data_IF_973312126138
#
_entry.id   IF_973312126138
#
_cell.length_a   1.000
_cell.length_b   1.000
_cell.length_c   1.000
_cell.angle_alpha   90.00
_cell.angle_beta   90.00
_cell.angle_gamma   90.00
#
_symmetry.space_group_name_H-M   'P 1'
#
loop_
_entity.id
_entity.type
_entity.pdbx_description
1 polymer ?
#
# COMPACT_ATOMS: atom_id res chain seq x y z
N UNK A 1 42.92 -37.43 -36.88
CA UNK A 1 44.35 -37.53 -37.78
C UNK A 1 44.29 -37.68 -39.53
N UNK A 2 43.38 -38.25 -39.94
CA UNK A 2 43.19 -38.16 -41.78
C UNK A 2 43.71 -36.87 -42.35
N UNK A 3 42.91 -35.65 -42.02
CA UNK A 3 43.06 -34.37 -43.00
C UNK A 3 44.09 -33.24 -41.86
N UNK A 4 44.63 -33.48 -40.92
CA UNK A 4 45.44 -32.69 -40.48
C UNK A 4 47.00 -32.83 -41.21
N UNK A 5 47.95 -31.25 -40.39
CA UNK A 5 48.98 -31.06 -40.96
C UNK A 5 50.25 -32.52 -41.34
N UNK A 6 49.92 -33.30 -40.23
CA UNK A 6 50.60 -34.40 -39.93
C UNK A 6 49.82 -35.89 -40.73
N UNK A 7 48.68 -35.49 -41.17
CA UNK A 7 47.64 -36.44 -41.83
C UNK A 7 47.98 -37.11 -43.04
N UNK A 8 47.56 -38.69 -43.08
CA UNK A 8 48.55 -39.66 -44.14
C UNK A 8 47.58 -39.12 -45.30
N UNK A 9 46.32 -38.69 -45.66
CA UNK A 9 46.21 -37.57 -47.19
C UNK A 9 47.20 -37.01 -47.41
N UNK A 10 47.71 -35.58 -46.00
CA UNK A 10 48.47 -34.67 -46.58
C UNK A 10 50.04 -35.38 -46.65
N UNK A 11 50.07 -36.44 -45.88
CA UNK A 11 51.69 -37.20 -46.27
C UNK A 11 51.87 -37.54 -47.53
N UNK A 12 50.71 -38.61 -47.87
CA UNK A 12 50.35 -38.73 -49.61
C UNK A 12 50.89 -37.67 -50.63
N UNK A 13 50.33 -36.38 -50.19
CA UNK A 13 50.17 -35.04 -51.05
C UNK A 13 51.82 -34.40 -51.09
N UNK A 14 52.69 -34.58 -50.21
CA UNK A 14 53.83 -34.13 -49.68
C UNK A 14 54.78 -35.00 -50.79
N UNK A 15 54.33 -36.36 -51.09
CA UNK A 15 55.10 -37.39 -51.21
C UNK A 15 54.78 -37.53 -52.84
N UNK A 16 54.25 -36.29 -53.29
CA UNK A 16 53.80 -36.14 -54.95
C UNK A 16 55.10 -35.99 -55.66
N UNK A 17 55.81 -34.82 -54.94
CA UNK A 17 57.25 -34.65 -55.43
C UNK A 17 58.41 -35.45 -55.58
N UNK A 18 58.28 -36.89 -55.16
CA UNK A 18 59.14 -37.93 -55.41
C UNK A 18 58.58 -39.19 -56.73
N UNK A 19 57.39 -38.60 -57.33
CA UNK A 19 56.94 -39.33 -58.34
C UNK A 19 57.25 -38.88 -59.96
N UNK A 20 57.08 -39.61 -60.47
CA UNK A 20 57.38 -39.14 -62.33
C UNK A 20 56.13 -38.38 -62.40
N UNK A 21 56.68 -37.24 -63.50
CA UNK A 21 55.68 -36.10 -63.97
C UNK A 21 54.80 -36.40 -64.52
N UNK A 22 54.61 -37.66 -65.18
CA UNK A 22 53.50 -37.85 -66.03
C UNK A 22 52.34 -38.45 -64.96
N UNK A 23 53.20 -39.23 -63.75
CA UNK A 23 51.99 -39.07 -62.90
C UNK A 23 51.34 -38.39 -61.89
N UNK A 24 51.89 -37.24 -62.06
CA UNK A 24 51.63 -36.26 -60.82
C UNK A 24 50.11 -36.29 -60.73
N UNK A 25 49.71 -35.51 -62.17
CA UNK A 25 48.12 -34.91 -62.20
C UNK A 25 46.89 -35.86 -61.65
N UNK A 26 47.38 -37.48 -62.42
CA UNK A 26 46.36 -38.62 -61.62
C UNK A 26 46.28 -38.29 -60.31
N UNK A 27 47.52 -38.83 -59.65
CA UNK A 27 47.65 -39.16 -58.06
C UNK A 27 47.14 -37.85 -57.51
N UNK A 28 47.62 -36.36 -57.95
CA UNK A 28 47.14 -35.38 -57.49
C UNK A 28 45.11 -35.29 -57.48
N UNK A 29 44.83 -35.60 -58.97
CA UNK A 29 43.44 -35.59 -58.63
C UNK A 29 42.95 -36.41 -57.27
N UNK A 30 43.20 -37.68 -57.96
CA UNK A 30 42.89 -38.53 -56.73
C UNK A 30 43.09 -38.61 -55.31
N UNK A 31 44.49 -38.19 -54.71
CA UNK A 31 43.97 -37.68 -53.32
C UNK A 31 43.43 -36.31 -52.85
N UNK A 32 43.04 -35.47 -53.97
CA UNK A 32 41.85 -34.51 -54.01
C UNK A 32 40.59 -35.20 -53.81
N UNK A 33 40.12 -35.65 -54.44
CA UNK A 33 38.89 -36.72 -54.81
C UNK A 33 38.65 -37.37 -52.46
N UNK A 34 39.81 -38.14 -52.71
CA UNK A 34 39.80 -39.09 -50.88
C UNK A 34 39.49 -37.68 -49.98
N UNK A 35 39.93 -36.66 -50.26
CA UNK A 35 40.02 -35.47 -49.49
C UNK A 35 38.90 -34.45 -48.88
N UNK A 36 38.02 -34.44 -50.32
CA UNK A 36 36.87 -33.72 -50.41
C UNK A 36 36.00 -35.17 -49.94
N UNK A 37 36.07 -36.30 -50.35
CA UNK A 37 35.12 -37.09 -49.60
C UNK A 37 35.21 -37.50 -48.40
N UNK A 38 36.31 -37.29 -47.75
CA UNK A 38 37.18 -37.46 -46.19
C UNK A 38 36.00 -36.62 -45.37
N UNK A 39 36.48 -34.89 -46.10
CA UNK A 39 35.22 -33.96 -45.29
C UNK A 39 34.30 -33.87 -45.33
N UNK A 40 33.65 -34.43 -46.45
CA UNK A 40 32.56 -34.73 -46.61
C UNK A 40 31.45 -35.82 -45.54
N UNK A 41 32.21 -36.63 -45.23
CA UNK A 41 31.86 -37.73 -44.52
C UNK A 41 31.93 -37.38 -42.64
N UNK A 42 33.24 -36.81 -42.56
CA UNK A 42 33.45 -36.22 -41.44
C UNK A 42 32.29 -34.77 -41.27
N UNK A 43 31.45 -34.19 -42.06
CA UNK A 43 30.74 -33.14 -42.22
C UNK A 43 29.64 -34.08 -41.49
N UNK A 44 29.19 -35.03 -42.20
CA UNK A 44 28.17 -35.74 -42.38
C UNK A 44 27.80 -36.51 -40.73
N UNK A 45 29.19 -37.08 -40.42
CA UNK A 45 29.09 -37.48 -39.04
C UNK A 45 28.83 -37.07 -37.92
N UNK A 46 29.48 -35.78 -38.23
CA UNK A 46 29.63 -34.09 -37.54
C UNK A 46 28.40 -34.10 -37.06
N UNK A 47 27.11 -33.52 -38.40
CA UNK A 47 25.88 -33.49 -38.21
C UNK A 47 25.02 -34.26 -37.55
N UNK A 48 24.97 -35.56 -37.67
CA UNK A 48 24.36 -36.98 -37.19
C UNK A 48 24.77 -37.14 -35.87
N UNK A 49 25.82 -36.52 -35.47
CA UNK A 49 26.48 -36.80 -34.14
C UNK A 49 25.48 -35.81 -33.19
N UNK A 50 25.59 -34.26 -33.65
CA UNK A 50 25.03 -33.47 -33.05
C UNK A 50 23.17 -33.60 -33.17
N UNK A 51 22.76 -34.55 -34.47
CA UNK A 51 21.54 -34.23 -34.11
C UNK A 51 21.12 -36.08 -32.93
N UNK A 52 21.77 -36.80 -32.81
CA UNK A 52 21.80 -37.75 -32.13
C UNK A 52 22.20 -37.12 -30.35
N UNK A 53 22.83 -36.10 -29.92
CA UNK A 53 23.16 -35.72 -28.92
C UNK A 53 21.57 -34.94 -28.62
N UNK A 54 21.75 -34.40 -29.91
CA UNK A 54 20.01 -33.09 -29.57
C UNK A 54 19.14 -33.98 -29.42
N UNK A 55 18.39 -35.16 -29.98
CA UNK A 55 17.86 -36.15 -29.45
C UNK A 55 17.63 -36.39 -28.04
N UNK A 56 18.68 -36.95 -27.61
CA UNK A 56 19.36 -36.95 -26.46
C UNK A 56 18.73 -36.64 -25.28
N UNK A 57 19.17 -35.08 -25.50
CA UNK A 57 19.12 -33.75 -24.82
C UNK A 57 17.48 -33.81 -24.15
N UNK A 58 16.60 -33.46 -25.51
CA UNK A 58 15.67 -33.06 -25.40
C UNK A 58 14.48 -34.68 -24.79
N UNK A 59 15.19 -36.14 -25.08
CA UNK A 59 14.61 -36.65 -23.91
C UNK A 59 14.75 -37.26 -22.97
N UNK A 60 15.65 -36.63 -22.43
CA UNK A 60 16.39 -35.76 -20.89
C UNK A 60 15.78 -35.04 -20.28
N UNK A 61 15.68 -33.77 -20.78
CA UNK A 61 15.02 -32.62 -20.69
C UNK A 61 13.70 -32.40 -21.10
N UNK A 62 12.73 -33.37 -21.74
CA UNK A 62 11.59 -33.27 -21.80
C UNK A 62 10.77 -32.84 -20.32
N UNK A 63 10.00 -31.71 -20.47
CA UNK A 63 9.24 -31.11 -19.68
C UNK A 63 7.50 -31.11 -19.80
N UNK A 64 7.25 -32.12 -18.92
CA UNK A 64 5.52 -31.71 -19.46
C UNK A 64 4.72 -30.52 -19.04
N UNK A 65 4.71 -30.03 -20.33
CA UNK A 65 4.04 -28.15 -20.11
C UNK A 65 2.83 -28.51 -20.24
N UNK A 66 1.90 -29.63 -19.89
CA UNK A 66 0.90 -29.55 -19.59
C UNK A 66 0.47 -29.81 -17.98
N UNK A 67 1.44 -29.99 -17.25
CA UNK A 67 1.24 -29.80 -15.69
C UNK A 67 0.91 -28.27 -15.38
N UNK A 68 0.02 -28.03 -14.41
CA UNK A 68 -0.06 -26.77 -14.19
C UNK A 68 0.99 -25.99 -13.31
N UNK A 69 1.62 -24.93 -13.93
CA UNK A 69 2.86 -24.59 -13.36
C UNK A 69 2.49 -24.04 -11.64
N UNK A 70 3.53 -23.65 -10.85
CA UNK A 70 3.59 -23.30 -9.63
C UNK A 70 2.53 -21.79 -9.36
N UNK A 71 1.77 -21.57 -9.22
CA UNK A 71 0.89 -20.66 -8.63
C UNK A 71 1.27 -19.69 -7.53
N UNK A 72 2.08 -18.64 -7.52
CA UNK A 72 2.16 -17.97 -6.50
C UNK A 72 1.09 -18.11 -5.41
N UNK A 73 1.14 -18.22 -4.23
CA UNK A 73 0.17 -17.94 -3.43
C UNK A 73 -0.15 -16.52 -3.03
N UNK A 74 -1.03 -16.05 -3.43
CA UNK A 74 -1.69 -14.55 -3.07
C UNK A 74 -2.14 -14.59 -1.73
N UNK A 75 -1.52 -13.26 -1.36
CA UNK A 75 -2.05 -12.79 -0.33
C UNK A 75 -3.16 -12.08 -0.06
N UNK A 76 -3.62 -11.80 1.48
CA UNK A 76 -5.08 -11.15 1.36
C UNK A 76 -4.35 -9.41 2.52
N UNK A 77 -5.48 -8.90 1.70
CA UNK A 77 -5.48 -7.30 2.85
C UNK A 77 -5.76 -7.93 4.11
N UNK A 78 -4.65 -7.06 5.04
CA UNK A 78 -5.38 -6.96 6.23
C UNK A 78 -6.91 -6.14 6.14
N UNK A 79 -7.44 -6.93 7.31
CA UNK A 79 -8.92 -6.32 7.71
C UNK A 79 -9.26 -4.97 7.69
N UNK A 80 -8.23 -4.01 8.19
CA UNK A 80 -8.19 -2.65 8.60
C UNK A 80 -8.45 -1.98 7.33
N UNK A 81 -7.41 -2.76 6.27
CA UNK A 81 -7.53 -1.69 4.80
C UNK A 81 -8.63 -2.38 3.92
N UNK A 82 -9.38 -3.59 4.75
CA UNK A 82 -9.96 -3.35 3.40
C UNK A 82 -11.04 -3.13 3.87
N UNK A 83 -11.44 -2.39 5.37
CA UNK A 83 -12.61 -1.42 5.85
C UNK A 83 -12.19 -0.24 5.53
N UNK A 84 -11.23 0.36 5.63
CA UNK A 84 -10.63 1.67 4.99
C UNK A 84 -10.97 1.91 3.42
N UNK A 85 -10.53 0.69 2.30
CA UNK A 85 -10.88 1.08 1.29
C UNK A 85 -12.39 1.06 0.99
N UNK A 86 -13.22 -0.01 1.42
CA UNK A 86 -14.84 0.30 1.59
C UNK A 86 -15.57 1.68 1.87
N UNK A 87 -14.51 2.54 2.97
CA UNK A 87 -14.91 3.45 3.80
C UNK A 87 -14.97 4.68 2.32
N UNK A 88 -13.32 4.52 1.98
CA UNK A 88 -13.02 5.29 0.49
C UNK A 88 -13.53 5.55 -0.49
N UNK A 89 -14.23 3.79 -1.05
CA UNK A 89 -15.36 3.95 -1.95
C UNK A 89 -16.38 4.44 -1.72
N UNK A 90 -16.97 4.77 -0.55
CA UNK A 90 -18.45 4.83 -0.16
C UNK A 90 -18.57 6.69 -0.49
N UNK A 91 -17.43 7.41 0.09
CA UNK A 91 -17.02 9.04 -0.02
C UNK A 91 -16.78 9.11 -1.33
N UNK A 92 -15.99 8.72 -2.18
CA UNK A 92 -15.45 8.99 -3.39
C UNK A 92 -16.79 8.89 -4.32
N UNK A 93 -17.66 8.14 -3.98
CA UNK A 93 -18.64 7.27 -4.48
C UNK A 93 -19.96 8.66 -4.33
N UNK A 94 -19.46 9.85 -3.60
CA UNK A 94 -20.56 10.73 -3.44
C UNK A 94 -19.61 11.99 -3.12
N UNK A 95 -18.88 11.86 -4.06
CA UNK A 95 -17.67 13.12 -4.83
C UNK A 95 -16.97 13.81 -3.29
N UNK A 96 -16.13 12.74 -2.44
CA UNK A 96 -15.09 13.46 -1.49
C UNK A 96 -13.81 12.60 -2.35
N UNK A 97 -12.60 13.61 -1.60
CA UNK A 97 -11.48 13.41 -1.58
C UNK A 97 -10.68 12.56 -0.75
N UNK A 98 -9.89 11.67 -1.38
CA UNK A 98 -9.15 11.16 0.08
C UNK A 98 -7.85 11.92 -0.06
N UNK A 99 -7.68 12.61 1.79
CA UNK A 99 -6.59 13.08 1.67
C UNK A 99 -6.01 12.72 3.08
N UNK A 100 -4.16 12.62 2.96
CA UNK A 100 -3.53 12.18 3.70
C UNK A 100 -2.78 13.11 5.07
N UNK A 101 -2.00 13.53 5.59
CA UNK A 101 -0.99 13.93 6.54
C UNK A 101 -0.38 13.28 6.99
N UNK A 102 0.51 13.99 7.99
CA UNK A 102 2.04 13.13 9.00
C UNK A 102 1.39 12.55 9.75
N UNK A 103 1.99 11.36 10.45
CA UNK A 103 1.87 10.82 11.84
C UNK A 103 2.23 12.05 13.08
N UNK A 104 3.47 12.30 12.67
CA UNK A 104 4.50 13.23 13.66
C UNK A 104 3.82 14.97 12.86
N UNK A 105 2.96 15.41 14.33
CA UNK A 105 2.21 16.51 13.89
C UNK A 105 2.39 17.57 14.83
N UNK A 106 2.75 18.83 14.41
CA UNK A 106 2.35 20.01 15.66
C UNK A 106 1.63 19.82 16.56
N UNK A 107 1.22 20.84 17.48
CA UNK A 107 0.88 20.90 18.47
C UNK A 107 -0.42 21.99 17.69
N UNK A 108 0.15 22.32 17.06
CA UNK A 108 -0.91 23.92 16.61
C UNK A 108 -1.46 23.03 16.00
N UNK A 109 -1.35 22.11 14.68
CA UNK A 109 -2.65 21.44 14.02
C UNK A 109 -2.88 20.70 14.61
N UNK A 110 -2.49 19.92 15.43
CA UNK A 110 -3.93 19.02 16.20
C UNK A 110 -4.35 19.78 17.46
N UNK A 111 -3.83 20.20 18.12
CA UNK A 111 -5.04 21.34 18.60
C UNK A 111 -5.63 22.58 18.52
N UNK A 112 -4.47 23.65 18.34
CA UNK A 112 -4.56 25.08 18.37
C UNK A 112 -5.61 25.48 17.28
N UNK A 113 -5.26 25.35 16.40
CA UNK A 113 -6.03 25.56 14.84
C UNK A 113 -7.28 24.76 15.04
N UNK A 114 -7.68 23.66 15.71
CA UNK A 114 -8.98 22.98 16.18
C UNK A 114 -9.46 23.72 17.12
N UNK A 115 -9.33 24.95 17.80
CA UNK A 115 -9.99 25.63 18.90
C UNK A 115 -9.87 25.02 20.28
N UNK A 116 -9.06 24.10 20.53
CA UNK A 116 -9.02 23.02 21.91
C UNK A 116 -8.17 24.34 22.37
N UNK A 117 -8.47 24.71 23.40
CA UNK A 117 -7.72 25.52 24.49
C UNK A 117 -6.58 25.33 24.86
N UNK A 118 -5.83 25.83 25.71
CA UNK A 118 -4.19 25.41 26.10
C UNK A 118 -4.48 24.72 27.41
N UNK A 119 -5.51 24.50 28.42
CA UNK A 119 -5.38 23.85 29.47
C UNK A 119 -6.18 22.82 29.17
N UNK A 120 -6.63 22.70 27.76
CA UNK A 120 -7.34 21.42 27.61
C UNK A 120 -6.75 19.91 28.16
N UNK A 121 -7.50 19.21 28.80
CA UNK A 121 -6.62 18.05 29.26
C UNK A 121 -6.08 16.86 28.02
N UNK A 122 -6.43 17.37 26.78
CA UNK A 122 -5.78 16.18 26.35
C UNK A 122 -4.59 16.54 25.61
N UNK A 123 -3.93 17.88 25.75
CA UNK A 123 -2.66 18.26 25.90
C UNK A 123 -1.83 18.03 26.49
N UNK A 124 -2.20 17.57 27.92
CA UNK A 124 -1.39 16.48 28.73
C UNK A 124 -0.53 15.48 28.23
N UNK A 125 0.96 15.69 29.11
CA UNK A 125 1.58 14.41 28.48
C UNK A 125 1.20 12.84 28.97
N UNK A 126 -0.32 12.91 29.43
CA UNK A 126 -0.71 11.58 30.14
C UNK A 126 -1.86 11.19 29.04
N UNK A 127 -2.50 12.02 28.26
CA UNK A 127 -3.67 12.16 26.87
C UNK A 127 -2.65 11.96 25.39
N UNK A 128 -1.58 12.55 24.88
CA UNK A 128 -0.87 12.16 24.11
C UNK A 128 0.47 12.47 24.05
N UNK A 129 1.17 12.05 23.34
CA UNK A 129 2.49 10.99 22.77
C UNK A 129 3.32 12.43 22.01
N UNK A 130 3.77 13.24 22.67
CA UNK A 130 4.91 13.93 22.75
C UNK A 130 6.53 13.62 22.36
N UNK A 131 6.74 14.04 21.16
CA UNK A 131 8.09 13.73 20.81
C UNK A 131 9.20 14.30 21.06
N UNK A 132 10.03 13.78 22.05
CA UNK A 132 10.90 14.40 22.61
C UNK A 132 12.40 14.56 21.87
N UNK A 133 12.83 15.16 21.82
CA UNK A 133 14.08 15.66 21.53
C UNK A 133 15.31 16.20 22.14
N UNK A 134 16.31 14.51 21.68
CA UNK A 134 17.49 14.70 22.61
C UNK A 134 18.75 15.69 22.55
N UNK A 135 18.29 16.74 21.23
CA UNK A 135 19.91 17.71 20.74
C UNK A 135 19.89 18.59 21.59
N UNK A 136 21.19 19.38 22.11
CA UNK A 136 21.54 19.85 22.45
C UNK A 136 20.32 21.46 22.87
N UNK A 137 19.84 21.92 23.60
CA UNK A 137 18.73 22.70 24.04
C UNK A 137 17.40 22.36 23.75
N UNK A 138 16.98 20.81 23.49
CA UNK A 138 15.73 20.41 23.47
C UNK A 138 15.31 20.14 24.97
N UNK A 139 13.89 20.24 25.46
CA UNK A 139 13.47 20.42 26.35
C UNK A 139 12.85 18.77 26.85
N UNK A 140 13.69 18.06 28.26
CA UNK A 140 12.91 17.43 28.75
C UNK A 140 11.76 17.52 29.09
N UNK A 141 10.58 18.03 29.06
CA UNK A 141 9.53 18.74 29.72
C UNK A 141 8.25 19.12 28.91
N UNK A 142 7.94 18.11 28.33
CA UNK A 142 6.38 18.09 27.55
C UNK A 142 5.18 19.47 28.13
N UNK A 143 5.19 19.19 29.30
CA UNK A 143 4.56 20.02 29.33
C UNK A 143 4.55 21.66 29.94
N UNK A 144 6.06 21.61 29.65
CA UNK A 144 6.17 23.12 29.61
C UNK A 144 6.28 23.55 28.22
N UNK A 145 6.30 23.07 27.43
CA UNK A 145 6.64 23.15 25.69
C UNK A 145 4.89 23.09 25.10
N UNK A 146 4.45 22.05 26.27
CA UNK A 146 2.98 22.03 25.12
C UNK A 146 1.87 23.20 24.45
N UNK A 147 2.35 24.14 25.02
CA UNK A 147 1.88 25.64 24.23
C UNK A 147 2.55 26.41 23.64
N UNK A 148 3.70 25.96 22.77
CA UNK A 148 4.45 26.70 21.55
C UNK A 148 4.52 25.97 20.29
N UNK A 149 4.76 26.47 18.97
CA UNK A 149 4.32 26.31 17.38
C UNK A 149 4.90 25.36 17.31
N UNK A 150 6.11 25.13 17.95
CA UNK A 150 7.50 24.19 17.59
C UNK A 150 7.11 22.72 18.28
N UNK A 151 5.86 22.34 19.36
CA UNK A 151 5.84 21.23 19.96
C UNK A 151 5.51 20.06 18.69
N UNK A 152 6.19 18.90 18.71
CA UNK A 152 5.41 18.02 18.08
C UNK A 152 5.12 16.57 18.82
N UNK A 153 3.81 16.16 17.95
CA UNK A 153 3.31 14.93 18.88
C UNK A 153 3.42 13.74 18.04
N UNK A 154 3.16 12.37 18.34
CA UNK A 154 1.54 11.60 17.34
C UNK A 154 0.67 12.22 17.38
N UNK A 155 0.03 12.37 16.40
CA UNK A 155 -1.21 12.85 16.11
C UNK A 155 -2.39 11.74 17.03
N UNK A 156 -3.51 13.33 17.90
CA UNK A 156 -4.44 12.24 18.42
C UNK A 156 -5.23 11.66 17.97
N UNK A 157 -5.69 12.31 16.49
CA UNK A 157 -6.97 12.27 15.66
C UNK A 157 -6.05 12.46 13.82
N UNK A 158 -7.08 12.53 13.11
CA UNK A 158 -6.67 12.72 11.47
C UNK A 158 -7.03 14.13 11.20
N UNK A 159 -7.79 15.21 12.44
CA UNK A 159 -8.17 16.53 12.31
C UNK A 159 -7.49 17.43 11.80
N UNK A 160 -5.79 17.13 12.11
CA UNK A 160 -4.66 18.03 11.55
C UNK A 160 -4.96 17.93 9.88
N UNK A 161 -5.14 16.87 9.33
CA UNK A 161 -5.52 16.72 8.09
C UNK A 161 -6.53 17.51 7.27
N UNK A 162 -7.39 17.93 7.91
CA UNK A 162 -8.54 18.69 7.67
C UNK A 162 -8.12 20.42 7.74
N UNK A 163 -7.41 20.49 8.46
CA UNK A 163 -6.45 21.93 9.27
C UNK A 163 -5.64 22.28 8.21
N UNK A 164 -4.52 21.19 7.16
CA UNK A 164 -4.08 21.46 6.12
C UNK A 164 -4.46 21.91 4.85
N UNK A 165 -5.55 20.59 4.82
CA UNK A 165 -6.20 20.65 3.75
C UNK A 165 -7.10 21.85 3.37
N UNK A 166 -7.77 22.89 4.90
CA UNK A 166 -7.80 24.29 4.72
C UNK A 166 -7.39 25.19 4.48
N UNK A 167 -5.86 24.76 4.91
CA UNK A 167 -4.64 26.03 4.63
C UNK A 167 -4.53 26.36 2.91
N UNK A 168 -4.31 24.73 2.65
CA UNK A 168 -3.48 24.49 1.34
C UNK A 168 -4.78 25.22 0.04
N UNK A 169 -6.39 24.80 -0.03
CA UNK A 169 -7.21 24.65 -0.66
C UNK A 169 -8.23 26.12 -0.34
N UNK A 170 -8.38 26.55 -1.47
CA UNK A 170 -9.85 27.26 -1.13
C UNK A 170 -11.13 26.15 -1.30
N UNK A 171 -12.61 26.51 -0.46
CA UNK A 171 -13.85 25.97 -0.82
C UNK A 171 -14.46 26.42 -2.01
N UNK A 172 -14.43 25.26 -2.31
CA UNK A 172 -15.47 23.91 -2.06
C UNK A 172 -14.48 23.19 -1.50
N UNK A 173 -14.57 22.41 0.03
CA UNK A 173 -14.11 21.30 0.29
C UNK A 173 -14.66 20.43 0.68
N UNK A 174 -14.57 18.88 0.17
CA UNK A 174 -15.15 17.95 0.78
C UNK A 174 -13.98 16.56 0.09
N UNK A 175 -13.96 16.21 1.86
CA UNK A 175 -12.78 15.41 2.24
C UNK A 175 -12.77 14.20 3.00
N UNK A 176 -12.19 13.18 2.99
CA UNK A 176 -11.57 12.51 4.31
C UNK A 176 -10.54 12.28 4.46
N UNK A 177 -10.32 11.83 5.88
CA UNK A 177 -8.76 11.49 6.29
C UNK A 177 -8.32 10.27 6.76
N UNK A 178 -8.68 9.02 6.34
CA UNK A 178 -8.28 8.24 6.83
C UNK A 178 -6.59 7.97 7.52
N UNK A 179 -6.30 7.29 8.61
CA UNK A 179 -4.94 7.22 9.14
C UNK A 179 -4.86 6.98 10.66
N UNK A 180 -4.16 6.49 10.82
CA UNK A 180 -3.54 6.05 11.80
C UNK A 180 -3.16 7.54 12.86
N UNK A 181 -3.59 6.95 14.37
CA UNK A 181 -3.54 7.82 15.62
C UNK A 181 -3.50 6.89 16.77
N UNK A 182 -2.86 7.93 17.85
CA UNK A 182 -1.98 7.34 19.12
C UNK A 182 -2.76 8.31 20.45
N UNK A 183 -3.30 7.67 21.47
CA UNK A 183 -3.34 7.84 22.22
C UNK A 183 -2.84 7.23 23.55
N UNK A 184 -2.27 7.76 24.56
CA UNK A 184 -2.26 7.04 26.02
C UNK A 184 -2.74 5.94 26.16
N UNK A 185 -3.60 5.49 25.81
CA UNK A 185 -4.68 5.04 26.49
C UNK A 185 -4.03 3.47 27.07
N UNK A 186 -4.49 2.81 28.14
CA UNK A 186 -4.44 1.77 28.68
C UNK A 186 -4.68 0.42 27.66
N UNK A 187 -4.00 -0.24 27.36
CA UNK A 187 -4.62 -1.58 26.34
C UNK A 187 -5.66 -2.40 27.21
N UNK A 188 -6.55 -2.39 26.51
CA UNK A 188 -7.76 -3.11 26.47
C UNK A 188 -8.65 -3.86 26.01
N UNK A 189 -9.71 -4.62 25.98
CA UNK A 189 -10.55 -5.21 24.94
C UNK A 189 -11.12 -4.47 23.73
N UNK A 190 -10.93 -3.32 24.32
CA UNK A 190 -11.70 -1.55 23.35
C UNK A 190 -10.75 -0.72 23.12
N UNK A 191 -9.54 -0.57 23.81
CA UNK A 191 -9.01 0.23 23.20
C UNK A 191 -7.55 0.16 23.22
N UNK A 192 -6.42 0.62 22.12
CA UNK A 192 -5.42 0.65 21.89
C UNK A 192 -4.42 1.52 21.74
N UNK A 193 -3.47 1.68 22.15
CA UNK A 193 -2.82 3.35 22.13
C UNK A 193 -2.31 3.48 20.63
N UNK A 194 -2.66 2.75 19.85
CA UNK A 194 -2.23 2.73 18.28
C UNK A 194 -3.83 2.27 17.87
N UNK A 195 -4.32 3.01 17.43
CA UNK A 195 -5.59 2.51 16.14
C UNK A 195 -5.83 3.73 14.87
N UNK A 196 -6.86 3.37 14.35
CA UNK A 196 -7.42 3.91 12.72
C UNK A 196 -8.45 4.78 12.68
N UNK A 197 -8.39 5.99 12.35
CA UNK A 197 -9.90 6.77 12.88
C UNK A 197 -10.03 7.16 10.97
N UNK A 198 -10.97 7.35 10.60
CA UNK A 198 -11.14 8.08 9.26
C UNK A 198 -12.37 9.40 9.65
N UNK A 199 -11.67 10.59 9.20
CA UNK A 199 -12.40 11.79 9.69
C UNK A 199 -12.92 12.51 8.38
N UNK A 200 -14.24 13.53 7.78
CA UNK A 200 -14.46 13.66 6.92
C UNK A 200 -14.52 14.95 6.95
N UNK A 201 -14.57 16.07 6.21
CA UNK A 201 -14.85 17.95 6.29
C UNK A 201 -15.16 17.97 4.95
N UNK A 202 -16.62 18.76 5.46
CA UNK A 202 -17.37 19.58 4.32
C UNK A 202 -16.89 21.21 4.45
N UNK A 203 -16.77 21.83 3.89
CA UNK A 203 -16.92 23.11 4.00
C UNK A 203 -17.38 23.53 2.17
N UNK A 204 -18.74 24.39 2.77
CA UNK A 204 -19.03 24.79 1.15
C UNK A 204 -20.48 26.11 1.31
N UNK A 205 -21.04 26.58 0.52
CA UNK A 205 -22.14 27.41 0.98
C UNK A 205 -23.11 26.69 1.14
N UNK A 206 -24.15 27.19 2.15
CA UNK A 206 -25.30 26.46 2.49
C UNK A 206 -25.09 25.03 3.17
N UNK A 207 -24.18 24.65 3.71
CA UNK A 207 -24.13 23.11 3.96
C UNK A 207 -24.76 23.52 6.01
N UNK A 208 -25.60 22.41 5.84
CA UNK A 208 -26.65 22.37 7.30
C UNK A 208 -26.29 21.26 8.13
N UNK A 209 -26.62 21.36 9.13
CA UNK A 209 -27.05 20.06 10.30
C UNK A 209 -27.70 18.86 9.37
N UNK A 210 -28.73 18.92 8.51
CA UNK A 210 -29.38 18.37 8.15
C UNK A 210 -28.54 17.51 7.01
N UNK A 211 -26.87 18.63 6.04
CA UNK A 211 -26.84 17.65 5.41
C UNK A 211 -25.55 16.96 5.87
N UNK A 212 -25.17 17.26 7.10
CA UNK A 212 -24.28 16.21 7.95
C UNK A 212 -24.72 15.09 8.30
N UNK A 213 -26.04 15.36 8.79
CA UNK A 213 -26.69 13.74 9.12
C UNK A 213 -27.25 13.35 7.84
N UNK A 214 -27.46 13.96 6.77
CA UNK A 214 -27.92 12.88 5.31
C UNK A 214 -26.43 12.05 4.81
N UNK A 215 -25.43 12.97 5.30
CA UNK A 215 -24.55 11.96 4.63
C UNK A 215 -23.84 10.50 5.81
N UNK A 216 -23.79 11.08 6.95
CA UNK A 216 -24.18 10.59 8.13
C UNK A 216 -24.82 9.06 7.77
N UNK A 217 -26.20 9.31 7.80
CA UNK A 217 -27.31 8.20 7.33
C UNK A 217 -26.47 7.14 6.63
N UNK A 218 -26.66 8.19 4.92
CA UNK A 218 -26.10 7.02 4.01
C UNK A 218 -25.11 6.38 4.60
N UNK A 219 -23.79 6.37 4.76
CA UNK A 219 -22.88 6.42 5.79
C UNK A 219 -23.09 5.03 6.04
N UNK A 220 -23.63 5.46 7.19
CA UNK A 220 -24.24 4.09 8.23
C UNK A 220 -24.78 2.77 7.65
N UNK A 221 -25.90 3.19 6.52
CA UNK A 221 -26.25 2.04 5.70
C UNK A 221 -25.24 1.35 5.13
N UNK A 222 -24.78 2.20 4.15
CA UNK A 222 -23.59 1.47 3.02
C UNK A 222 -22.76 0.78 4.11
N UNK A 223 -22.16 1.12 4.95
CA UNK A 223 -21.38 0.15 5.43
C UNK A 223 -22.24 -1.00 6.33
N UNK A 224 -23.02 -0.74 7.62
CA UNK A 224 -23.69 -1.53 8.68
C UNK A 224 -25.00 -2.25 7.89
N UNK A 225 -25.57 -1.82 6.23
CA UNK A 225 -27.03 -2.65 6.18
C UNK A 225 -28.11 -1.26 6.40
N UNK A 226 -28.80 -1.16 4.86
CA UNK A 226 -30.28 -0.20 4.99
C UNK A 226 -31.46 -0.95 6.14
N UNK A 227 -31.27 -1.63 7.04
CA UNK A 227 -31.71 -1.50 8.05
C UNK A 227 -31.45 -0.99 9.48
N UNK A 228 -30.44 -0.23 9.31
CA UNK A 228 -29.64 0.42 10.60
C UNK A 228 -30.45 1.80 10.54
N UNK A 229 -30.39 2.01 11.94
CA UNK A 229 -31.04 3.22 12.84
C UNK A 229 -29.94 4.20 12.88
N UNK A 230 -29.86 5.19 12.86
CA UNK A 230 -29.05 6.05 13.92
C UNK A 230 -29.75 6.78 14.99
N UNK A 231 -28.67 7.02 16.15
CA UNK A 231 -29.34 8.14 17.04
C UNK A 231 -28.52 9.68 17.38
N UNK A 232 -28.99 10.76 17.45
CA UNK A 232 -27.65 11.44 17.76
C UNK A 232 -27.55 11.71 19.30
N UNK A 233 -26.71 12.31 19.46
CA UNK A 233 -26.84 12.39 21.12
C UNK A 233 -26.51 13.92 21.32
N UNK A 234 -26.97 14.98 22.06
CA UNK A 234 -25.96 15.93 21.98
C UNK A 234 -24.37 15.88 22.62
N UNK A 235 -23.54 16.37 22.24
CA UNK A 235 -21.95 16.44 23.14
C UNK A 235 -22.00 17.99 22.36
N UNK A 236 -20.23 17.70 23.15
CA UNK A 236 -19.45 19.06 22.97
C UNK A 236 -18.20 18.53 22.44
N UNK A 237 -17.43 19.35 21.61
CA UNK A 237 -16.16 19.29 21.05
C UNK A 237 -15.56 20.95 21.08
N UNK A 238 -14.33 21.20 21.10
CA UNK A 238 -14.17 22.43 21.37
C UNK A 238 -14.25 23.28 19.88
N UNK A 239 -14.08 22.41 18.51
CA UNK A 239 -13.91 22.13 17.33
C UNK A 239 -15.05 22.53 16.21
N UNK A 240 -16.30 22.31 17.21
CA UNK A 240 -17.33 22.08 16.42
C UNK A 240 -18.26 22.14 17.45
N UNK A 241 -19.81 23.59 16.98
CA UNK A 241 -20.87 24.03 17.72
C UNK A 241 -22.04 23.75 16.00
N UNK A 242 -23.24 23.16 16.36
CA UNK A 242 -23.07 22.33 17.36
C UNK A 242 -23.00 20.67 17.28
N UNK A 243 -22.88 19.98 18.61
CA UNK A 243 -21.63 19.24 18.29
C UNK A 243 -22.79 17.84 18.63
N UNK A 244 -22.36 16.45 17.90
CA UNK A 244 -23.11 15.59 18.66
C UNK A 244 -22.26 13.68 18.56
N UNK A 245 -22.62 13.13 19.41
CA UNK A 245 -22.15 11.63 19.33
C UNK A 245 -23.14 10.73 18.59
N UNK A 246 -22.83 9.89 17.37
CA UNK A 246 -23.43 9.08 16.66
C UNK A 246 -23.69 7.49 17.21
N UNK A 247 -24.96 7.19 17.03
CA UNK A 247 -24.80 6.12 18.00
C UNK A 247 -25.84 4.92 16.67
N UNK A 248 -25.31 3.82 16.39
CA UNK A 248 -26.08 2.73 15.26
C UNK A 248 -26.63 1.79 16.02
N UNK A 249 -27.93 1.77 15.72
CA UNK A 249 -28.24 0.55 16.28
C UNK A 249 -27.53 -1.14 16.33
N UNK A 250 -27.37 -1.36 17.25
CA UNK A 250 -26.58 -3.15 17.72
C UNK A 250 -27.18 -3.81 16.34
N UNK A 251 -26.25 -4.77 15.46
CA UNK A 251 -26.10 -5.39 14.23
C UNK A 251 -26.74 -6.78 14.82
N UNK A 252 -26.47 -7.21 16.18
CA UNK A 252 -26.72 -8.29 16.68
C UNK A 252 -27.90 -8.34 17.32
N UNK A 253 -28.46 -7.61 17.89
CA UNK A 253 -29.72 -7.74 18.45
C UNK A 253 -30.64 -6.67 18.05
N UNK A 254 -30.26 -6.22 16.77
CA UNK A 254 -31.48 -4.89 16.01
C UNK A 254 -32.18 -4.47 16.96
N UNK A 255 -31.07 -4.29 18.42
CA UNK A 255 -31.79 -2.68 19.44
C UNK A 255 -32.18 -3.30 20.34
N UNK A 256 -32.40 -4.44 20.94
CA UNK A 256 -33.04 -5.39 21.40
C UNK A 256 -32.09 -4.99 23.02
N UNK A 257 -30.83 -5.07 22.54
CA UNK A 257 -29.57 -4.84 24.08
C UNK A 257 -29.02 -6.23 23.90
N UNK A 258 -28.59 -6.39 24.09
CA UNK A 258 -27.32 -7.46 23.96
C UNK A 258 -25.73 -7.23 24.78
N UNK A 259 -25.08 -8.09 25.25
CA UNK A 259 -24.04 -8.24 26.20
C UNK A 259 -22.84 -7.42 24.81
N UNK A 260 -22.92 -7.21 23.60
CA UNK A 260 -21.95 -6.87 22.93
C UNK A 260 -22.18 -5.04 23.02
N UNK A 261 -23.59 -4.86 22.75
CA UNK A 261 -23.98 -3.36 23.08
C UNK A 261 -24.13 -3.08 24.61
N UNK A 262 -23.97 -3.90 25.48
CA UNK A 262 -23.70 -3.82 26.98
C UNK A 262 -25.21 -3.47 27.43
N UNK A 263 -26.44 -4.05 26.85
CA UNK A 263 -27.79 -4.21 26.87
C UNK A 263 -28.50 -2.85 26.42
N UNK A 264 -27.45 -1.94 25.74
CA UNK A 264 -28.07 -0.37 25.43
C UNK A 264 -29.16 -0.71 24.01
N UNK A 265 -28.66 -1.56 22.76
CA UNK A 265 -29.29 -1.68 21.74
C UNK A 265 -28.27 -0.92 21.09
N UNK A 266 -27.39 -0.35 21.49
CA UNK A 266 -27.21 0.80 20.46
C UNK A 266 -25.19 0.42 20.59
N UNK A 267 -24.67 0.95 19.56
CA UNK A 267 -23.02 1.34 19.54
C UNK A 267 -22.61 2.87 19.31
N UNK A 268 -22.30 3.58 19.76
CA UNK A 268 -21.11 4.37 19.73
C UNK A 268 -20.25 4.04 18.44
N UNK A 269 -20.10 5.07 17.66
CA UNK A 269 -19.54 4.91 16.45
C UNK A 269 -18.52 6.41 15.74
N UNK A 270 -18.72 7.22 16.05
CA UNK A 270 -18.53 8.55 15.88
C UNK A 270 -18.65 9.73 17.04
N UNK A 271 -18.30 10.93 16.59
CA UNK A 271 -18.73 12.10 16.95
C UNK A 271 -18.79 13.31 15.72
N UNK A 272 -19.45 14.16 15.44
CA UNK A 272 -20.24 14.95 14.52
C UNK A 272 -20.36 16.45 14.86
N UNK A 273 -20.64 17.39 13.98
CA UNK A 273 -20.87 18.45 14.22
C UNK A 273 -20.69 19.10 13.04
N UNK A 274 -21.25 20.56 12.87
CA UNK A 274 -20.38 22.24 12.07
C UNK A 274 -19.12 22.40 13.31
N UNK A 275 -18.52 22.67 11.71
CA UNK A 275 -16.96 23.72 12.15
C UNK A 275 -17.34 24.58 12.97
N UNK A 276 -16.63 24.91 14.47
CA UNK A 276 -16.59 26.05 14.82
C UNK A 276 -15.68 27.11 14.19
N UNK A 277 -16.34 28.23 14.14
CA UNK A 277 -15.76 29.51 13.32
C UNK A 277 -14.75 29.90 13.49
N UNK A 278 -14.38 29.88 15.16
CA UNK A 278 -12.91 30.09 15.30
C UNK A 278 -11.69 28.86 14.42
N UNK A 279 -11.92 28.08 14.01
CA UNK A 279 -11.46 26.94 13.46
C UNK A 279 -11.21 27.39 11.59
N UNK A 280 -12.37 27.91 11.36
CA UNK A 280 -12.39 28.40 9.93
C UNK A 280 -11.95 30.03 9.98
N UNK A 281 -11.78 30.80 10.93
CA UNK A 281 -10.92 31.58 11.07
C UNK A 281 -9.11 31.49 10.68
N UNK A 282 -8.78 30.46 11.85
CA UNK A 282 -7.38 29.75 12.17
C UNK A 282 -6.68 29.33 10.60
N UNK A 283 -8.11 28.94 9.43
CA UNK A 283 -7.39 27.99 8.61
C UNK A 283 -7.98 28.32 7.44
#
# INVERSE_FOLDING_TARGET
>A
ALLGRKGEITSVMHMMGKVAPEERPVLGKRANELRRLAESMIERRGKDLRREALSALMATEAVDVTLPGARPKLGHQHLISQIIEEIEDVFCGIGYTVESGPQVETSWCNFTALNAPMDHPSRSARDSFYIVDNAPGSVDHPEEHAHGESDVLLRTQTSGVQVRTMLANKPPIYMIAPGTVYRPDTADACHLPQFNQVEGLVVDRGITFGDLKGTLDYFVKCMFGEERKTRYRPHFFPFTEPSCEVDVSCGVCHGEGCAFCKHSGWIEILGCGMVDPNVLVNC
#
